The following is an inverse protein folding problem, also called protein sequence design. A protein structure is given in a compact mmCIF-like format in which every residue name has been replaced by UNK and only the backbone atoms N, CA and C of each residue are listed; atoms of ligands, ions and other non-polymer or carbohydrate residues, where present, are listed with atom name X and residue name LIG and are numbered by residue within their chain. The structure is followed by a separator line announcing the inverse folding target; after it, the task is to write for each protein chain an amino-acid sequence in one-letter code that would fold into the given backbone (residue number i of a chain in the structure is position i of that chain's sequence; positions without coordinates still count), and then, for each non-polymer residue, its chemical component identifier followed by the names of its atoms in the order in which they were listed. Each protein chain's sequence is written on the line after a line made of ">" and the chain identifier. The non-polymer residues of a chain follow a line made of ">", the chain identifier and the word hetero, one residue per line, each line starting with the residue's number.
data_IF_853688669336
#
_entry.id   IF_853688669336
#
_cell.length_a   1.000
_cell.length_b   1.000
_cell.length_c   1.000
_cell.angle_alpha   90.00
_cell.angle_beta   90.00
_cell.angle_gamma   90.00
#
_symmetry.space_group_name_H-M   'P 1'
#
loop_
_entity.id
_entity.type
_entity.pdbx_description
1 polymer ?
#
# COMPACT_ATOMS: atom_id res chain seq x y z
N UNK A 1 -57.37 -1.92 -2.89
CA UNK A 1 -56.00 -1.15 -2.94
C UNK A 1 -55.85 -0.52 -1.29
N UNK A 2 -55.52 -0.97 -1.10
CA UNK A 2 -55.18 -0.92 0.22
C UNK A 2 -53.99 -1.57 0.85
N UNK A 3 -53.50 -2.56 0.73
CA UNK A 3 -52.46 -3.10 0.96
C UNK A 3 -51.41 -2.39 1.03
N UNK A 4 -50.94 -1.93 -0.53
CA UNK A 4 -49.63 -1.18 -1.13
C UNK A 4 -49.51 0.02 0.02
N UNK A 5 -50.48 0.73 0.96
CA UNK A 5 -49.63 1.86 1.60
C UNK A 5 -49.28 1.18 3.15
N UNK A 6 -49.41 0.22 3.46
CA UNK A 6 -49.50 -0.49 4.87
C UNK A 6 -48.06 -0.71 4.74
N UNK A 7 -47.47 -1.45 3.76
CA UNK A 7 -46.44 -2.05 3.72
C UNK A 7 -45.45 -0.93 3.70
N UNK A 8 -45.37 0.43 2.68
CA UNK A 8 -44.68 1.55 3.20
C UNK A 8 -44.34 2.23 4.16
N UNK A 9 -45.55 2.16 5.31
CA UNK A 9 -45.44 2.50 6.53
C UNK A 9 -44.86 1.48 7.85
N UNK A 10 -44.92 -0.14 6.96
CA UNK A 10 -44.10 -0.27 7.75
C UNK A 10 -42.68 -0.60 7.71
N UNK A 11 -42.08 -0.08 6.08
CA UNK A 11 -40.85 -0.06 6.04
C UNK A 11 -40.58 1.55 5.98
N UNK A 12 -41.26 2.62 6.64
CA UNK A 12 -40.81 3.90 7.24
C UNK A 12 -40.53 3.57 8.25
N UNK A 13 -41.08 3.07 9.31
CA UNK A 13 -41.22 2.73 10.59
C UNK A 13 -39.81 1.73 10.95
N UNK A 14 -39.75 0.91 9.97
CA UNK A 14 -38.19 0.13 10.24
C UNK A 14 -37.01 0.96 9.94
N UNK A 15 -37.43 1.98 8.78
CA UNK A 15 -35.92 2.90 8.52
C UNK A 15 -35.60 3.81 10.03
N UNK A 16 -36.89 4.31 10.28
CA UNK A 16 -36.87 5.06 11.77
C UNK A 16 -36.44 5.02 12.30
N UNK A 17 -36.69 3.07 12.83
CA UNK A 17 -35.91 2.22 13.93
C UNK A 17 -35.14 1.82 14.10
N UNK A 18 -34.27 1.92 12.55
CA UNK A 18 -32.80 1.47 12.45
C UNK A 18 -32.00 2.44 12.61
N UNK A 19 -32.32 4.04 11.84
CA UNK A 19 -31.69 5.39 12.40
C UNK A 19 -31.36 5.27 13.76
N UNK A 20 -32.43 5.20 14.70
CA UNK A 20 -32.48 5.43 16.31
C UNK A 20 -31.65 4.43 16.84
N UNK A 21 -31.85 2.86 16.14
CA UNK A 21 -30.92 2.16 16.54
C UNK A 21 -29.39 2.69 16.16
N UNK A 22 -29.17 3.20 15.07
CA UNK A 22 -27.77 3.15 14.38
C UNK A 22 -27.42 4.54 15.64
N UNK A 23 -27.92 5.73 15.38
CA UNK A 23 -27.81 6.63 16.80
C UNK A 23 -27.83 6.55 17.96
N UNK A 24 -28.38 5.03 18.57
CA UNK A 24 -28.17 4.77 19.86
C UNK A 24 -26.75 3.86 19.63
N UNK A 25 -26.27 3.44 18.65
CA UNK A 25 -25.27 2.87 18.45
C UNK A 25 -24.08 3.40 18.38
N UNK A 26 -24.02 4.52 17.83
CA UNK A 26 -22.91 5.90 17.27
C UNK A 26 -22.82 6.43 18.91
N UNK A 27 -23.96 6.73 19.32
CA UNK A 27 -23.85 6.96 20.81
C UNK A 27 -22.98 6.31 22.28
N UNK A 28 -23.64 4.78 22.02
CA UNK A 28 -22.61 3.90 22.41
C UNK A 28 -21.19 3.93 22.46
N UNK A 29 -20.67 3.79 21.24
CA UNK A 29 -19.54 3.92 20.73
C UNK A 29 -18.89 5.34 20.00
N UNK A 30 -18.95 6.52 21.33
CA UNK A 30 -19.04 7.85 20.78
C UNK A 30 -17.66 8.36 19.92
N UNK A 31 -18.01 9.36 19.42
CA UNK A 31 -16.94 10.16 18.42
C UNK A 31 -15.53 10.26 18.73
N UNK A 32 -15.16 9.67 19.92
CA UNK A 32 -13.57 9.70 20.71
C UNK A 32 -13.15 8.40 20.46
N UNK A 33 -14.37 7.07 20.15
CA UNK A 33 -13.78 6.01 19.93
C UNK A 33 -13.19 5.60 18.47
N UNK A 34 -14.09 6.12 17.45
CA UNK A 34 -13.89 5.90 16.34
C UNK A 34 -12.60 7.23 15.68
N UNK A 35 -12.37 8.08 16.44
CA UNK A 35 -11.13 9.04 16.03
C UNK A 35 -9.96 8.38 16.81
N UNK A 36 -9.89 7.39 18.01
CA UNK A 36 -8.94 7.05 18.86
C UNK A 36 -8.59 5.88 17.53
N UNK A 37 -9.27 4.98 17.09
CA UNK A 37 -9.43 3.70 16.26
C UNK A 37 -9.01 3.88 14.80
N UNK A 38 -9.02 4.75 14.12
CA UNK A 38 -8.35 5.68 12.81
C UNK A 38 -7.00 6.12 13.77
N UNK A 39 -6.88 6.65 14.60
CA UNK A 39 -5.85 7.12 15.02
C UNK A 39 -4.42 5.94 15.16
N UNK A 40 -5.01 4.94 15.82
CA UNK A 40 -4.29 3.92 16.00
C UNK A 40 -3.97 3.24 14.71
N UNK A 41 -4.89 2.96 13.54
CA UNK A 41 -4.62 2.54 12.36
C UNK A 41 -3.39 3.26 11.79
N UNK A 42 -3.53 4.36 11.90
CA UNK A 42 -2.49 5.84 11.01
C UNK A 42 -0.95 5.13 11.84
N UNK A 43 -1.00 5.16 12.97
CA UNK A 43 -0.17 5.10 13.73
C UNK A 43 0.51 3.55 13.41
N UNK A 44 0.01 2.81 13.71
CA UNK A 44 0.61 1.17 12.88
C UNK A 44 1.01 1.50 11.59
N UNK A 45 0.22 1.96 10.52
CA UNK A 45 0.82 2.25 9.37
C UNK A 45 2.15 2.72 9.17
N UNK A 46 1.77 3.74 10.17
CA UNK A 46 3.55 4.64 10.08
C UNK A 46 4.39 3.72 10.62
N UNK A 47 4.04 3.33 11.88
CA UNK A 47 5.49 2.37 12.43
C UNK A 47 5.53 1.05 11.36
N UNK A 48 4.80 0.40 10.80
CA UNK A 48 5.09 -0.70 9.66
C UNK A 48 6.24 0.38 8.53
N UNK A 49 5.81 1.85 8.21
CA UNK A 49 6.22 2.36 7.12
C UNK A 49 7.69 2.33 7.71
N UNK A 50 7.55 3.16 8.91
CA UNK A 50 9.59 3.37 9.41
C UNK A 50 10.22 2.05 9.40
N UNK A 51 9.81 0.75 10.04
CA UNK A 51 10.38 -0.72 9.54
C UNK A 51 10.74 -0.82 8.74
N UNK A 52 10.16 -1.01 7.47
CA UNK A 52 10.20 -1.02 6.43
C UNK A 52 11.35 0.00 5.79
N UNK A 53 11.46 1.52 6.35
CA UNK A 53 13.06 2.15 5.71
C UNK A 53 13.91 1.95 6.48
N UNK A 54 13.90 1.44 7.70
CA UNK A 54 15.02 0.50 8.66
C UNK A 54 15.76 -0.47 7.69
N UNK A 55 15.00 -1.23 7.42
CA UNK A 55 15.18 -2.42 6.66
C UNK A 55 15.80 -2.58 5.35
N UNK A 56 15.08 -1.38 4.66
CA UNK A 56 15.67 -0.94 3.35
C UNK A 56 16.80 -0.27 2.95
N UNK A 57 16.96 0.21 4.36
CA UNK A 57 18.54 1.08 4.57
C UNK A 57 19.78 0.21 4.92
N UNK A 58 19.19 -0.58 6.04
CA UNK A 58 20.13 -1.73 6.00
C UNK A 58 20.25 -2.72 4.98
N UNK A 59 19.48 -3.21 4.15
CA UNK A 59 19.55 -3.80 2.92
C UNK A 59 20.32 -3.01 1.86
N UNK A 60 20.02 -1.99 1.68
CA UNK A 60 20.91 -0.77 0.92
C UNK A 60 22.59 -0.44 0.93
N UNK A 61 22.71 -1.15 2.67
CA UNK A 61 23.98 -0.59 2.96
C UNK A 61 24.72 -2.28 2.62
N UNK A 62 24.13 -3.33 3.46
CA UNK A 62 24.47 -4.30 3.58
C UNK A 62 24.65 -5.22 2.47
N UNK A 63 23.83 -5.51 1.51
CA UNK A 63 24.13 -6.16 0.10
C UNK A 63 24.73 -5.86 -0.98
N UNK A 64 24.96 -4.21 -1.04
CA UNK A 64 26.29 -4.20 -2.26
C UNK A 64 27.36 -4.71 -1.32
N UNK A 65 27.83 -4.63 -0.14
CA UNK A 65 29.15 -5.01 0.66
C UNK A 65 29.13 -6.50 0.45
N UNK A 66 28.50 -7.13 0.17
CA UNK A 66 28.78 -8.54 -0.25
C UNK A 66 29.88 -8.80 -1.10
N UNK A 67 29.68 -7.59 -2.27
CA UNK A 67 30.17 -7.43 -3.39
C UNK A 67 31.71 -6.52 -3.45
N UNK A 68 31.54 -6.15 -2.38
CA UNK A 68 32.68 -4.89 -2.15
C UNK A 68 34.02 -5.22 -3.30
N UNK A 69 34.60 -6.37 -3.34
CA UNK A 69 35.72 -6.41 -4.68
C UNK A 69 35.69 -6.39 -6.23
N UNK A 70 34.20 -6.43 -6.26
CA UNK A 70 33.78 -6.74 -7.72
C UNK A 70 33.43 -5.11 -8.26
N UNK A 71 33.74 -4.91 -9.21
CA UNK A 71 33.42 -4.01 -9.68
C UNK A 71 31.89 -3.25 -9.99
N UNK A 72 31.28 -4.42 -9.89
CA UNK A 72 29.36 -4.42 -9.82
C UNK A 72 29.16 -3.66 -8.39
N UNK A 73 30.20 -3.39 -7.44
CA UNK A 73 29.98 -2.69 -6.13
C UNK A 73 29.10 -1.22 -6.36
N UNK A 74 29.89 -0.72 -6.79
CA UNK A 74 29.33 0.65 -7.44
C UNK A 74 28.01 0.87 -8.33
N UNK A 75 28.17 -0.15 -9.30
CA UNK A 75 26.43 0.65 -9.88
C UNK A 75 25.15 -0.69 -8.87
N UNK A 76 25.94 -1.47 -8.52
CA UNK A 76 24.69 -1.83 -7.46
C UNK A 76 24.65 -0.94 -6.20
N UNK A 77 25.78 -0.33 -5.94
CA UNK A 77 25.32 0.86 -4.60
C UNK A 77 24.42 2.09 -5.33
N UNK A 78 25.01 2.45 -6.61
CA UNK A 78 23.95 3.52 -7.02
C UNK A 78 22.82 2.83 -7.36
N UNK A 79 22.51 1.90 -7.71
CA UNK A 79 21.10 1.16 -7.70
C UNK A 79 20.15 1.40 -6.47
N UNK A 80 20.76 0.84 -5.22
CA UNK A 80 20.43 0.78 -4.38
C UNK A 80 20.11 2.34 -3.22
N UNK A 81 21.12 3.42 -3.43
CA UNK A 81 20.97 4.56 -3.00
C UNK A 81 19.61 4.74 -4.00
N UNK A 82 19.51 5.06 -5.38
CA UNK A 82 17.72 5.50 -6.13
C UNK A 82 16.75 4.69 -5.47
N UNK A 83 17.00 3.13 -5.30
CA UNK A 83 15.88 2.82 -4.69
C UNK A 83 15.14 3.49 -3.17
N UNK A 84 16.45 3.76 -2.59
CA UNK A 84 15.99 4.24 -1.28
C UNK A 84 15.48 5.71 -1.69
N UNK A 85 16.09 6.59 -2.09
CA UNK A 85 15.75 7.97 -2.83
C UNK A 85 13.95 7.57 -2.89
N UNK A 86 13.41 7.02 -3.96
CA UNK A 86 12.29 6.64 -4.34
C UNK A 86 11.35 6.21 -3.71
N UNK A 87 11.28 5.61 -1.97
CA UNK A 87 11.32 4.63 -1.18
C UNK A 87 10.70 6.44 -0.26
N UNK A 88 11.94 6.67 0.20
CA UNK A 88 11.99 8.12 0.83
C UNK A 88 10.99 9.26 0.40
N UNK A 89 10.92 9.47 -0.76
CA UNK A 89 10.12 10.25 -1.73
C UNK A 89 8.49 9.73 -1.68
N UNK A 90 7.83 8.97 -1.76
CA UNK A 90 6.68 8.22 -1.71
C UNK A 90 6.70 8.38 -0.33
N UNK A 91 7.44 7.39 0.87
CA UNK A 91 6.79 7.90 2.13
C UNK A 91 6.83 9.16 2.46
N UNK A 92 7.55 10.16 2.00
CA UNK A 92 7.05 11.45 2.54
C UNK A 92 6.33 11.98 2.06
N UNK A 93 5.65 11.50 0.59
CA UNK A 93 4.64 12.34 0.05
C UNK A 93 3.33 11.40 1.23
N UNK A 94 3.42 9.93 1.52
CA UNK A 94 2.40 9.99 2.21
C UNK A 94 1.71 10.56 3.48
N UNK A 95 3.49 10.96 4.52
CA UNK A 95 3.22 11.44 5.62
C UNK A 95 2.94 13.28 5.83
N UNK A 96 3.60 13.92 3.81
CA UNK A 96 2.79 14.87 4.69
C UNK A 96 1.43 15.03 3.92
N UNK A 97 1.36 14.17 3.05
CA UNK A 97 -0.53 13.76 3.13
C UNK A 97 -0.89 13.55 4.19
N UNK A 98 -0.74 12.94 5.06
CA UNK A 98 -1.45 12.91 6.48
C UNK A 98 -1.12 13.89 7.26
N UNK A 99 -0.06 14.30 7.26
CA UNK A 99 -0.62 15.27 8.22
C UNK A 99 -1.24 16.50 8.02
N UNK A 100 -1.22 16.79 6.61
CA UNK A 100 -2.12 18.17 5.95
C UNK A 100 -3.67 17.72 5.87
N UNK A 101 -4.27 16.68 6.79
CA UNK A 101 -5.20 16.11 6.96
C UNK A 101 -6.00 16.90 8.84
N UNK A 102 -7.07 17.88 7.90
CA UNK A 102 -7.31 18.50 9.59
C UNK A 102 -8.16 18.03 10.36
N UNK A 103 -8.27 18.02 11.51
CA UNK A 103 -8.95 17.52 13.07
C UNK A 103 -10.77 17.62 12.37
N UNK A 104 -11.53 17.95 11.16
CA UNK A 104 -12.79 17.99 10.71
C UNK A 104 -13.70 17.33 11.12
N UNK A 105 -14.41 17.12 10.22
CA UNK A 105 -15.60 15.96 10.57
C UNK A 105 -14.87 14.81 10.84
N UNK A 106 -15.78 13.65 11.40
CA UNK A 106 -14.51 12.73 11.40
C UNK A 106 -15.03 11.87 9.87
N UNK A 107 -15.94 11.64 9.71
CA UNK A 107 -16.16 11.02 8.56
C UNK A 107 -15.33 11.74 6.97
N UNK A 108 -15.14 13.39 7.02
CA UNK A 108 -14.26 13.84 6.11
C UNK A 108 -12.78 13.57 6.27
N UNK A 109 -12.26 13.33 7.50
CA UNK A 109 -10.86 12.65 8.09
C UNK A 109 -10.64 11.37 7.53
N UNK A 110 -11.82 10.64 7.92
CA UNK A 110 -11.49 9.13 7.32
C UNK A 110 -11.81 9.30 5.91
N UNK A 111 -12.41 9.66 5.39
CA UNK A 111 -12.51 9.51 4.02
C UNK A 111 -11.18 10.50 3.46
N UNK A 112 -10.84 10.91 3.49
CA UNK A 112 -9.42 11.58 3.11
C UNK A 112 -8.27 10.91 3.95
N UNK A 113 -8.00 9.81 4.64
CA UNK A 113 -7.41 8.89 5.24
C UNK A 113 -7.74 8.00 4.10
N UNK A 114 -8.90 7.32 3.68
CA UNK A 114 -8.88 6.11 2.86
C UNK A 114 -8.25 6.75 1.74
N UNK A 115 -8.62 7.74 0.97
CA UNK A 115 -8.00 9.09 -0.26
C UNK A 115 -6.54 8.34 -0.50
N UNK A 116 -5.84 8.71 0.76
CA UNK A 116 -4.30 8.81 0.66
C UNK A 116 -3.55 7.56 1.07
N UNK A 117 -4.66 6.46 1.35
CA UNK A 117 -4.09 5.38 2.05
C UNK A 117 -3.94 4.53 0.10
N UNK A 118 -4.86 4.47 -0.46
CA UNK A 118 -5.46 4.25 -1.69
C UNK A 118 -4.86 4.73 -2.61
N UNK A 119 -4.37 5.85 -2.64
CA UNK A 119 -3.20 6.61 -3.70
C UNK A 119 -1.93 5.76 -3.21
N UNK A 120 -1.49 5.59 -2.11
CA UNK A 120 -0.08 5.28 -1.60
C UNK A 120 -0.46 3.69 -1.98
N UNK A 121 -1.01 2.78 -1.84
CA UNK A 121 -1.19 1.44 -2.32
C UNK A 121 -0.84 1.29 -3.81
N UNK A 122 -1.29 2.14 -4.90
CA UNK A 122 -1.37 2.05 -5.83
C UNK A 122 -0.31 2.89 -6.13
N UNK A 123 0.36 3.45 -5.57
CA UNK A 123 1.70 4.33 -6.22
C UNK A 123 2.78 2.88 -5.64
N UNK A 124 2.42 2.10 -4.77
CA UNK A 124 3.46 0.94 -4.27
C UNK A 124 3.53 0.27 -5.81
N UNK A 125 2.24 -0.13 -6.20
CA UNK A 125 2.61 -1.34 -7.37
C UNK A 125 2.55 -0.81 -8.10
N UNK A 126 2.50 0.23 -8.62
CA UNK A 126 3.08 1.15 -10.12
C UNK A 126 4.74 1.06 -9.89
N UNK A 127 5.13 1.47 -8.89
CA UNK A 127 6.72 1.30 -8.83
C UNK A 127 7.26 0.47 -8.64
N UNK A 128 6.76 -0.99 -8.08
CA UNK A 128 7.09 -2.36 -8.18
C UNK A 128 6.74 -2.88 -9.54
N UNK A 129 5.74 -2.71 -10.76
CA UNK A 129 5.95 -2.51 -12.02
C UNK A 129 7.33 -2.43 -12.87
N UNK A 130 7.82 -1.47 -11.79
CA UNK A 130 8.76 -0.53 -13.11
C UNK A 130 10.32 -1.29 -12.19
N UNK A 131 10.77 -1.14 -10.86
CA UNK A 131 11.84 -1.75 -9.89
C UNK A 131 11.99 -3.00 -10.24
N UNK A 132 11.04 -4.10 -10.46
CA UNK A 132 11.27 -5.64 -10.27
C UNK A 132 12.08 -5.93 -11.89
N UNK A 133 11.14 -5.51 -13.01
CA UNK A 133 11.75 -6.12 -13.97
C UNK A 133 13.27 -5.61 -14.41
N UNK A 134 13.38 -4.17 -14.04
CA UNK A 134 15.00 -3.83 -13.91
C UNK A 134 15.70 -4.02 -12.78
N UNK A 135 15.61 -4.65 -11.63
CA UNK A 135 16.67 -5.38 -10.77
C UNK A 135 16.70 -6.59 -11.71
N UNK A 136 15.45 -7.72 -11.76
CA UNK A 136 15.76 -9.00 -12.24
C UNK A 136 16.70 -8.97 -13.64
N UNK A 137 16.34 -7.72 -14.35
CA UNK A 137 17.02 -7.83 -15.34
C UNK A 137 18.82 -7.62 -15.39
N UNK A 138 19.19 -6.37 -14.33
CA UNK A 138 20.54 -6.31 -13.76
C UNK A 138 21.35 -7.42 -13.49
N UNK A 139 20.48 -8.24 -12.53
CA UNK A 139 21.17 -9.38 -12.24
C UNK A 139 21.32 -10.42 -12.65
N UNK A 140 20.49 -10.41 -13.76
CA UNK A 140 20.71 -11.52 -15.47
C UNK A 140 21.68 -10.84 -16.11
N UNK A 141 21.64 -9.92 -16.27
CA UNK A 141 22.87 -9.38 -17.21
C UNK A 141 23.99 -9.45 -16.28
N UNK A 142 24.56 -9.52 -15.42
CA UNK A 142 25.35 -9.74 -14.30
C UNK A 142 26.49 -11.17 -14.54
N UNK A 143 25.27 -12.16 -14.01
CA UNK A 143 25.29 -13.40 -14.11
C UNK A 143 25.94 -14.12 -15.80
N UNK A 144 25.49 -13.60 -16.73
CA UNK A 144 25.48 -13.84 -17.94
C UNK A 144 26.89 -13.06 -18.44
N UNK A 145 27.83 -13.21 -18.65
CA UNK A 145 29.31 -12.36 -18.94
C UNK A 145 29.13 -12.40 -20.68
N UNK A 146 29.01 -13.39 -21.12
CA UNK A 146 28.97 -13.48 -23.04
C UNK A 146 27.50 -13.34 -23.93
N UNK A 147 26.91 -12.31 -23.25
CA UNK A 147 25.64 -11.84 -23.69
C UNK A 147 25.88 -11.38 -24.96
N UNK A 148 25.33 -12.27 -26.72
CA UNK A 148 25.60 -12.42 -27.79
C UNK A 148 23.64 -11.64 -27.40
N UNK A 149 23.67 -10.44 -27.78
CA UNK A 149 22.15 -9.96 -28.38
C UNK A 149 21.57 -10.47 -29.34
N UNK A 150 19.92 -10.55 -29.51
CA UNK A 150 19.55 -11.33 -30.47
C UNK A 150 19.81 -12.88 -31.10
N UNK A 151 20.45 -13.40 -30.00
CA UNK A 151 20.50 -14.60 -29.96
C UNK A 151 19.57 -15.67 -29.56
N UNK A 152 19.00 -16.82 -29.81
CA UNK A 152 18.53 -17.94 -29.12
C UNK A 152 18.28 -17.99 -27.64
N UNK A 153 19.84 -17.56 -27.18
CA UNK A 153 19.81 -17.54 -25.37
C UNK A 153 18.98 -16.46 -25.02
N UNK A 154 19.87 -15.01 -25.99
CA UNK A 154 19.08 -13.58 -25.48
C UNK A 154 17.55 -13.85 -24.99
N UNK A 155 16.53 -15.14 -25.99
CA UNK A 155 15.19 -15.13 -25.98
C UNK A 155 14.84 -15.97 -24.79
N UNK A 156 15.69 -17.13 -24.42
CA UNK A 156 15.64 -17.39 -23.34
C UNK A 156 15.24 -17.16 -22.00
N UNK A 157 16.63 -16.11 -22.40
CA UNK A 157 17.25 -15.23 -21.20
C UNK A 157 15.85 -14.07 -20.43
N UNK A 158 15.65 -13.89 -21.84
CA UNK A 158 14.22 -12.76 -21.59
C UNK A 158 13.25 -13.41 -20.89
N UNK A 159 12.61 -14.40 -21.69
CA UNK A 159 11.66 -15.45 -21.19
C UNK A 159 11.76 -15.60 -19.70
N UNK A 160 12.92 -16.11 -18.92
CA UNK A 160 13.06 -15.97 -17.87
C UNK A 160 13.14 -15.26 -17.03
N UNK A 161 13.88 -14.62 -17.54
CA UNK A 161 13.63 -12.83 -16.61
C UNK A 161 11.90 -12.47 -16.59
N UNK A 162 11.31 -12.40 -17.26
CA UNK A 162 9.87 -12.10 -17.44
C UNK A 162 8.85 -12.72 -16.38
N UNK A 163 9.43 -14.19 -16.68
CA UNK A 163 8.20 -14.76 -15.67
C UNK A 163 8.79 -15.27 -14.30
N UNK A 164 10.26 -15.04 -14.37
CA UNK A 164 10.83 -14.28 -12.77
C UNK A 164 10.78 -13.01 -11.93
N UNK A 165 10.42 -11.64 -13.33
CA UNK A 165 9.50 -10.76 -12.78
C UNK A 165 8.47 -10.84 -12.38
N UNK A 166 7.19 -11.30 -13.33
CA UNK A 166 5.62 -11.67 -12.71
C UNK A 166 5.79 -12.26 -11.57
N UNK A 167 6.58 -13.44 -11.11
CA UNK A 167 6.47 -14.23 -9.82
C UNK A 167 6.74 -12.72 -8.67
N UNK A 168 7.90 -12.05 -8.86
CA UNK A 168 8.19 -10.84 -7.74
C UNK A 168 6.97 -10.49 -7.53
N UNK A 169 6.32 -9.73 -8.78
CA UNK A 169 5.65 -9.00 -8.54
C UNK A 169 4.22 -9.39 -7.95
N UNK A 170 4.15 -10.69 -8.54
CA UNK A 170 2.93 -11.26 -7.89
C UNK A 170 3.34 -11.34 -6.22
N UNK A 171 3.88 -11.82 -5.83
CA UNK A 171 4.37 -12.29 -4.43
C UNK A 171 4.44 -10.60 -3.56
N UNK A 172 4.98 -9.75 -4.11
CA UNK A 172 4.90 -7.81 -3.81
C UNK A 172 3.91 -7.54 -3.46
N UNK A 173 2.56 -7.68 -4.65
CA UNK A 173 1.50 -7.19 -4.29
C UNK A 173 0.36 -7.95 -3.59
N UNK A 174 0.72 -8.93 -3.23
CA UNK A 174 0.18 -9.99 -2.07
C UNK A 174 0.74 -9.71 -0.62
N UNK A 175 1.91 -9.01 -0.39
CA UNK A 175 2.52 -8.38 0.44
C UNK A 175 1.92 -7.44 0.55
N UNK A 176 1.97 -6.43 -0.43
CA UNK A 176 1.04 -5.04 0.00
C UNK A 176 -0.33 -5.23 0.30
N UNK A 177 -0.95 -6.21 0.05
CA UNK A 177 -2.55 -6.12 -0.09
C UNK A 177 -2.41 -6.79 1.41
N UNK A 178 -1.64 -7.61 2.15
CA UNK A 178 -1.98 -8.39 3.15
C UNK A 178 -1.38 -7.25 4.14
N UNK A 179 0.12 -6.45 4.00
CA UNK A 179 0.21 -5.40 5.27
C UNK A 179 -0.80 -4.27 5.18
N UNK A 180 -1.28 -3.63 3.80
CA UNK A 180 -1.62 -2.30 3.86
C UNK A 180 -3.74 -2.80 3.34
N UNK A 181 -3.60 -3.69 2.88
CA UNK A 181 -5.35 -3.96 2.29
C UNK A 181 -6.24 -4.16 3.51
N UNK A 182 -5.83 -4.70 4.36
CA UNK A 182 -6.58 -4.85 6.04
C UNK A 182 -6.49 -3.43 6.61
N UNK A 183 -5.79 -2.76 6.98
CA UNK A 183 -6.12 -1.30 7.18
C UNK A 183 -6.98 -0.40 6.50
N UNK A 184 -6.89 -0.68 4.60
CA UNK A 184 -8.03 0.16 3.79
C UNK A 184 -9.16 -0.23 4.39
N UNK A 185 -9.79 -2.15 3.80
CA UNK A 185 -10.87 -2.49 4.76
C UNK A 185 -11.02 -1.80 6.09
N UNK A 186 -10.66 -1.70 7.23
CA UNK A 186 -10.98 -1.38 8.35
C UNK A 186 -11.51 0.22 8.31
N UNK A 187 -10.88 0.97 7.41
CA UNK A 187 -11.20 2.60 7.42
C UNK A 187 -12.53 2.53 6.32
N UNK A 188 -12.38 2.14 5.86
CA UNK A 188 -13.83 1.88 4.76
C UNK A 188 -14.91 1.45 5.53
N UNK A 189 -14.79 -0.06 6.24
CA UNK A 189 -15.73 -0.21 7.28
C UNK A 189 -15.92 0.68 8.32
N UNK A 190 -15.31 1.52 8.44
CA UNK A 190 -15.48 2.24 9.90
C UNK A 190 -16.37 3.66 8.97
N UNK A 191 -16.58 3.92 7.61
CA UNK A 191 -17.32 5.08 6.95
C UNK A 191 -18.24 4.65 6.63
N UNK A 192 -18.45 3.19 5.98
CA UNK A 192 -19.79 2.74 5.69
C UNK A 192 -20.49 2.90 7.23
N UNK A 193 -20.48 2.66 7.90
CA UNK A 193 -20.78 2.44 9.56
C UNK A 193 -21.53 3.57 10.11
N UNK A 194 -20.55 5.19 9.69
CA UNK A 194 -20.88 6.12 9.93
C UNK A 194 -22.06 7.03 8.65
N UNK A 195 -21.77 6.48 7.24
CA UNK A 195 -22.88 6.98 6.93
C UNK A 195 -24.05 6.05 6.63
#
# INVERSE_FOLDING_TARGET
>A
MKEEDEDLIGLWKSSDQSEKKMEATVSHFGESYFQKQGKDIFQRIRRNMVVELWASAVAAIGFPFIFKDDPFFWWLTGLMVIAVIVTLRIYGSYFRSIRQIHEGSIIESLTKKKDVLGKYIRRMHLTNYIIVPLSVGVGYFRADTDIVLFSEHFYIALAICAVTSAVFIILIRIYIQALYGKYYEQVTEMLNRLE
#
